data_IF_372565231627
#
_entry.id   IF_372565231627
#
_cell.length_a   1.000
_cell.length_b   1.000
_cell.length_c   1.000
_cell.angle_alpha   90.00
_cell.angle_beta   90.00
_cell.angle_gamma   90.00
#
_symmetry.space_group_name_H-M   'P 1'
#
loop_
_entity.id
_entity.type
_entity.pdbx_description
1 polymer ?
#
# COMPACT_ATOMS: atom_id res chain seq x y z
N UNK A 1 2.65 -31.52 -35.57
CA UNK A 1 2.35 -31.14 -34.14
C UNK A 1 3.52 -30.91 -32.91
N UNK A 2 3.43 -29.63 -32.72
CA UNK A 2 4.15 -29.43 -31.79
C UNK A 2 5.87 -28.98 -31.70
N UNK A 3 6.47 -27.63 -31.04
CA UNK A 3 6.05 -26.71 -30.60
C UNK A 3 6.79 -25.81 -30.49
N UNK A 4 7.04 -24.69 -31.17
CA UNK A 4 8.22 -23.80 -31.39
C UNK A 4 7.80 -22.12 -31.04
N UNK A 5 6.66 -21.85 -30.00
CA UNK A 5 6.61 -20.73 -29.47
C UNK A 5 6.26 -20.94 -28.03
N UNK A 6 7.54 -20.63 -27.55
CA UNK A 6 7.59 -20.73 -26.32
C UNK A 6 8.78 -19.06 -25.81
N UNK A 7 8.87 -18.49 -26.76
CA UNK A 7 10.35 -17.44 -26.00
C UNK A 7 9.80 -15.86 -26.23
N UNK A 8 8.08 -16.23 -26.13
CA UNK A 8 7.70 -14.66 -26.51
C UNK A 8 6.44 -14.61 -25.19
N UNK A 9 6.93 -14.75 -24.12
CA UNK A 9 5.65 -14.68 -22.79
C UNK A 9 6.54 -13.21 -21.97
N UNK A 10 7.16 -12.61 -22.44
CA UNK A 10 7.54 -11.53 -21.53
C UNK A 10 6.88 -9.89 -22.11
N UNK A 11 5.61 -10.30 -21.44
CA UNK A 11 4.65 -8.96 -22.06
C UNK A 11 4.96 -7.72 -21.11
N UNK A 12 5.25 -6.96 -21.82
CA UNK A 12 5.71 -5.36 -21.07
C UNK A 12 4.04 -5.16 -20.60
N UNK A 13 3.40 -5.49 -19.65
CA UNK A 13 2.20 -4.74 -19.29
C UNK A 13 2.60 -4.33 -18.08
N UNK A 14 3.85 -3.84 -17.59
CA UNK A 14 3.98 -3.01 -16.38
C UNK A 14 3.58 -1.41 -17.33
N UNK A 15 2.42 -0.36 -16.18
CA UNK A 15 2.20 0.62 -16.51
C UNK A 15 3.50 1.18 -15.61
N UNK A 16 2.75 2.87 -16.00
CA UNK A 16 3.75 3.63 -14.91
C UNK A 16 2.76 3.88 -13.83
N UNK A 17 2.84 3.27 -12.74
CA UNK A 17 2.11 3.49 -11.06
C UNK A 17 2.12 1.58 -11.24
N UNK A 18 2.29 0.71 -11.51
CA UNK A 18 1.86 -0.41 -10.91
C UNK A 18 2.90 -0.78 -9.77
N UNK A 19 3.83 -0.65 -9.93
CA UNK A 19 5.07 -0.90 -8.82
C UNK A 19 4.05 -0.21 -7.36
N UNK A 20 3.62 0.83 -7.28
CA UNK A 20 3.05 1.71 -6.33
C UNK A 20 1.55 0.56 -5.76
N UNK A 21 0.76 0.15 -6.54
CA UNK A 21 -0.62 -0.75 -6.37
C UNK A 21 0.72 -1.98 -5.82
N UNK A 22 1.75 -2.44 -6.11
CA UNK A 22 1.60 -3.75 -6.27
C UNK A 22 2.07 -3.73 -4.41
N UNK A 23 3.10 -2.20 -4.38
CA UNK A 23 3.57 -2.84 -2.98
C UNK A 23 2.22 -1.96 -1.84
N UNK A 24 1.13 -1.57 -2.51
CA UNK A 24 0.11 -0.86 -1.82
C UNK A 24 -1.33 -2.52 -1.49
N UNK A 25 -0.82 -3.45 -2.20
CA UNK A 25 -1.84 -4.63 -2.28
C UNK A 25 -0.68 -5.89 -1.37
N UNK A 26 0.58 -5.81 -1.05
CA UNK A 26 1.79 -6.70 -0.88
C UNK A 26 1.74 -6.83 0.73
N UNK A 27 1.06 -6.07 1.37
CA UNK A 27 1.06 -5.48 3.08
C UNK A 27 0.11 -4.94 3.44
N UNK A 28 -0.76 -5.41 4.52
CA UNK A 28 -1.58 -4.72 5.37
C UNK A 28 -1.12 -3.29 5.86
N UNK A 29 -2.01 -2.17 6.07
CA UNK A 29 -1.38 -1.41 6.48
C UNK A 29 -2.80 -0.75 7.05
N UNK A 30 -2.66 -0.05 7.75
CA UNK A 30 -3.46 1.26 8.23
C UNK A 30 -3.87 2.19 7.67
N UNK A 31 -5.03 2.85 6.96
CA UNK A 31 -5.51 4.19 6.45
C UNK A 31 -6.02 5.26 7.30
N UNK A 32 -5.17 6.52 6.75
CA UNK A 32 -6.18 7.72 7.18
C UNK A 32 -6.88 7.86 6.41
N UNK A 33 -7.89 9.14 6.61
CA UNK A 33 -8.50 9.69 5.39
C UNK A 33 -8.04 11.32 5.44
N UNK A 34 -7.82 11.71 4.12
CA UNK A 34 -6.88 12.90 3.91
C UNK A 34 -8.39 13.48 3.64
N UNK A 35 -8.26 14.89 4.57
CA UNK A 35 -9.15 15.68 5.05
C UNK A 35 -8.90 16.56 3.75
N UNK A 36 -8.01 17.02 3.79
CA UNK A 36 -7.04 18.41 2.88
C UNK A 36 -6.81 19.32 3.72
N UNK A 37 -6.81 19.47 5.27
CA UNK A 37 -6.62 19.71 6.29
C UNK A 37 -5.22 19.26 6.56
N UNK A 38 -3.89 19.76 6.77
CA UNK A 38 -2.90 19.45 6.94
C UNK A 38 -2.42 19.67 8.58
N UNK A 39 -3.41 19.91 9.26
CA UNK A 39 -3.12 19.48 10.98
C UNK A 39 -4.06 18.64 11.15
N UNK A 40 -5.09 18.38 10.54
CA UNK A 40 -5.44 17.20 11.10
C UNK A 40 -5.16 15.67 10.00
N UNK A 41 -4.87 15.75 9.02
CA UNK A 41 -3.97 14.87 8.33
C UNK A 41 -2.77 14.78 8.59
N UNK A 42 -1.83 15.17 9.41
CA UNK A 42 -0.57 14.91 10.01
C UNK A 42 -0.75 14.33 11.54
N UNK A 43 -1.75 14.89 12.47
CA UNK A 43 -2.20 13.98 13.73
C UNK A 43 -2.59 12.80 13.54
N UNK A 44 -3.48 12.55 12.19
CA UNK A 44 -3.75 11.46 12.18
C UNK A 44 -3.05 10.52 11.57
N UNK A 45 -1.94 10.92 10.83
CA UNK A 45 -1.16 10.23 10.56
C UNK A 45 0.45 9.69 11.44
N UNK A 46 0.28 10.18 12.94
CA UNK A 46 1.37 10.50 14.07
C UNK A 46 0.54 9.45 14.75
N UNK A 47 -0.92 9.25 14.73
CA UNK A 47 -1.27 8.52 15.75
C UNK A 47 -1.10 7.29 15.41
N UNK A 48 -1.47 7.40 13.63
CA UNK A 48 -1.54 5.64 13.30
C UNK A 48 -0.25 4.92 13.07
N UNK A 49 1.02 5.89 12.96
CA UNK A 49 2.50 5.54 13.37
C UNK A 49 2.50 4.99 14.94
N UNK A 50 1.97 5.68 16.27
CA UNK A 50 2.05 4.94 17.52
C UNK A 50 1.18 3.82 16.86
N UNK A 51 -0.08 3.88 16.72
CA UNK A 51 -0.83 2.69 16.62
C UNK A 51 0.07 1.46 16.03
N UNK A 52 0.49 1.58 14.78
CA UNK A 52 0.93 0.56 14.59
C UNK A 52 2.36 -0.17 14.91
N UNK A 53 2.81 0.36 15.87
CA UNK A 53 4.06 0.25 16.84
C UNK A 53 3.54 -0.44 17.77
N UNK A 54 2.58 -0.11 18.65
CA UNK A 54 1.46 -0.95 19.80
C UNK A 54 1.08 -1.94 18.92
N UNK A 55 0.77 -2.16 18.00
CA UNK A 55 0.26 -3.44 17.15
C UNK A 55 1.60 -4.58 17.06
N UNK A 56 2.35 -4.08 16.75
CA UNK A 56 3.74 -4.99 16.36
C UNK A 56 4.09 -5.46 17.30
N UNK A 57 3.83 -4.95 18.80
CA UNK A 57 4.68 -5.31 20.31
C UNK A 57 3.68 -5.99 20.97
N UNK A 58 2.39 -6.22 20.40
CA UNK A 58 1.42 -6.44 20.68
C UNK A 58 0.31 -7.64 20.61
N UNK A 59 1.04 -8.02 19.03
CA UNK A 59 0.09 -8.75 18.18
C UNK A 59 1.57 -9.78 17.49
N UNK A 60 0.94 -10.54 16.52
CA UNK A 60 1.74 -11.10 15.26
C UNK A 60 1.46 -10.77 14.18
N UNK A 61 0.65 -8.88 14.17
CA UNK A 61 0.43 -8.18 13.01
C UNK A 61 2.18 -7.59 12.68
N UNK A 62 2.30 -7.96 11.84
CA UNK A 62 3.01 -6.96 10.76
C UNK A 62 2.77 -6.00 9.83
N UNK A 63 2.52 -4.46 10.39
CA UNK A 63 1.33 -3.83 9.23
C UNK A 63 2.86 -2.86 8.77
N UNK A 64 2.42 -1.96 7.43
CA UNK A 64 3.23 -1.31 6.50
C UNK A 64 3.23 0.24 7.18
N UNK A 65 4.00 1.09 6.97
CA UNK A 65 3.28 2.58 7.04
C UNK A 65 2.30 2.91 6.80
N UNK A 66 1.56 3.38 7.45
CA UNK A 66 0.47 4.51 7.11
C UNK A 66 -0.01 5.17 6.14
N UNK A 67 -1.14 5.03 5.59
CA UNK A 67 -1.58 5.39 4.36
C UNK A 67 -2.68 6.26 4.02
N UNK A 68 -2.24 7.44 3.26
CA UNK A 68 -3.52 8.25 2.72
C UNK A 68 -4.45 7.68 2.03
N UNK A 69 -5.85 7.54 2.63
CA UNK A 69 -6.89 7.21 1.92
C UNK A 69 -7.83 8.80 1.16
N UNK A 70 -7.89 8.86 0.30
CA UNK A 70 -8.60 9.76 -0.44
C UNK A 70 -10.51 9.03 -0.30
N UNK A 71 -11.19 9.53 -0.03
CA UNK A 71 -12.65 8.72 0.24
C UNK A 71 -14.02 9.55 -0.83
N UNK A 72 -13.23 10.50 -1.44
CA UNK A 72 -14.37 11.19 -2.51
C UNK A 72 -13.94 10.47 -3.93
N UNK A 73 -13.39 9.27 -4.45
CA UNK A 73 -12.58 9.08 -5.16
C UNK A 73 -13.74 7.52 -5.51
#
# INVERSE_FOLDING_TARGET
IDIARAEDAKSGDAKPGDERAIEDISKTRIGYVQTGDRSVDSISQAGLEGLTRFLIDKTALEPGAPASVDISK
#
